data_IF_622401716012
#
_entry.id   IF_622401716012
#
_cell.length_a   1.000
_cell.length_b   1.000
_cell.length_c   1.000
_cell.angle_alpha   90.00
_cell.angle_beta   90.00
_cell.angle_gamma   90.00
#
_symmetry.space_group_name_H-M   'P 1'
#
loop_
_entity.id
_entity.type
_entity.pdbx_description
1 polymer ?
#
# COMPACT_ATOMS: atom_id res chain seq x y z
N UNK A 1 -25.03 -6.67 63.90
CA UNK A 1 -24.73 -5.41 63.39
C UNK A 1 -23.83 -5.69 62.03
N UNK A 2 -24.65 -5.71 61.25
CA UNK A 2 -23.89 -6.06 59.82
C UNK A 2 -23.26 -4.77 59.00
N UNK A 3 -21.90 -4.66 58.90
CA UNK A 3 -20.92 -3.74 58.53
C UNK A 3 -21.49 -3.21 56.89
N UNK A 4 -21.97 -2.17 56.74
CA UNK A 4 -22.08 -1.56 55.19
C UNK A 4 -21.02 -1.57 54.80
N UNK A 5 -20.89 -3.13 53.82
CA UNK A 5 -19.82 -2.72 52.31
C UNK A 5 -20.56 -1.82 51.74
N UNK A 6 -20.23 -0.37 52.04
CA UNK A 6 -21.05 0.32 50.60
C UNK A 6 -19.87 0.17 49.77
N UNK A 7 -20.47 -0.29 48.79
CA UNK A 7 -19.88 -0.64 47.56
C UNK A 7 -19.73 0.74 46.70
N UNK A 8 -18.22 1.20 47.04
CA UNK A 8 -17.95 2.86 46.30
C UNK A 8 -18.94 2.36 44.38
N UNK A 9 -19.81 3.45 44.23
CA UNK A 9 -20.68 2.87 43.15
C UNK A 9 -19.41 3.33 41.96
N UNK A 10 -19.13 2.41 41.43
CA UNK A 10 -18.20 2.33 40.46
C UNK A 10 -19.06 3.18 39.36
N UNK A 11 -18.01 4.59 38.98
CA UNK A 11 -18.78 5.61 38.68
C UNK A 11 -18.80 5.56 37.16
N UNK A 12 -19.92 5.80 36.29
CA UNK A 12 -20.01 5.72 34.69
C UNK A 12 -19.88 7.30 34.76
N UNK A 13 -19.19 7.90 33.43
CA UNK A 13 -19.03 9.18 32.95
C UNK A 13 -20.08 8.73 31.91
N UNK A 14 -20.45 10.17 31.24
CA UNK A 14 -21.20 10.73 29.99
C UNK A 14 -20.12 11.52 29.40
N UNK A 15 -19.72 11.34 27.93
CA UNK A 15 -19.40 11.29 27.05
C UNK A 15 -19.48 11.79 25.64
N UNK A 16 -19.43 12.85 25.11
CA UNK A 16 -19.77 12.76 23.25
C UNK A 16 -18.64 12.76 22.53
N UNK A 17 -18.82 11.53 21.47
CA UNK A 17 -17.53 10.95 20.86
C UNK A 17 -18.15 11.15 19.80
N UNK A 18 -17.15 10.86 18.22
CA UNK A 18 -17.60 11.12 17.34
C UNK A 18 -17.99 8.97 16.82
N UNK A 19 -18.84 9.03 16.26
CA UNK A 19 -18.53 7.43 15.50
C UNK A 19 -19.32 7.69 14.67
N UNK A 20 -18.88 7.19 13.25
CA UNK A 20 -18.96 7.31 11.91
C UNK A 20 -19.58 8.65 11.48
N UNK A 21 -18.89 9.43 12.01
CA UNK A 21 -18.84 10.88 11.59
C UNK A 21 -20.05 11.47 12.24
N UNK A 22 -20.58 10.70 13.38
CA UNK A 22 -22.04 11.38 13.62
C UNK A 22 -21.12 11.37 15.56
N UNK A 23 -21.73 12.43 16.29
CA UNK A 23 -21.52 12.41 17.48
C UNK A 23 -22.63 11.97 18.20
N UNK A 24 -22.52 11.22 19.15
CA UNK A 24 -22.59 10.39 19.92
C UNK A 24 -22.67 10.40 21.52
N UNK A 25 -23.75 10.61 22.04
CA UNK A 25 -23.58 10.79 23.71
C UNK A 25 -23.74 9.35 24.14
N UNK A 26 -22.33 8.87 24.93
CA UNK A 26 -22.41 7.40 25.10
C UNK A 26 -21.88 7.18 26.71
N UNK A 27 -22.12 6.10 27.42
CA UNK A 27 -21.19 6.06 29.55
C UNK A 27 -20.50 5.06 29.00
N UNK A 28 -19.45 5.43 29.49
CA UNK A 28 -18.04 5.03 29.85
C UNK A 28 -17.46 4.79 31.32
N UNK A 29 -16.90 4.12 31.12
CA UNK A 29 -16.20 4.01 33.15
C UNK A 29 -15.32 5.27 33.12
N UNK A 30 -15.60 5.46 34.44
CA UNK A 30 -14.48 6.79 34.86
C UNK A 30 -13.20 5.99 35.01
N UNK A 31 -13.13 4.60 35.03
CA UNK A 31 -11.55 4.32 34.87
C UNK A 31 -11.75 2.93 34.25
N UNK A 32 -10.68 2.69 33.32
CA UNK A 32 -10.82 1.33 32.39
C UNK A 32 -10.26 0.32 33.75
N UNK A 33 -10.81 -0.87 34.14
CA UNK A 33 -10.09 -2.19 35.08
C UNK A 33 -9.52 -3.39 34.02
N UNK A 34 -9.55 -3.00 32.64
CA UNK A 34 -9.20 -4.15 31.57
C UNK A 34 -10.26 -3.86 30.19
N UNK A 35 -9.90 -4.53 29.07
CA UNK A 35 -10.40 -4.99 27.72
C UNK A 35 -10.63 -6.09 27.95
N UNK A 36 -11.35 -6.22 27.27
CA UNK A 36 -12.49 -8.06 27.29
C UNK A 36 -12.81 -8.34 25.83
N UNK A 37 -12.71 -9.91 25.67
CA UNK A 37 -12.81 -9.87 23.72
C UNK A 37 -13.29 -11.09 23.78
N UNK A 38 -13.80 -11.76 22.47
CA UNK A 38 -14.23 -13.10 22.01
C UNK A 38 -13.33 -13.19 20.57
N UNK A 39 -12.56 -14.28 21.55
CA UNK A 39 -11.61 -14.41 20.41
C UNK A 39 -10.71 -13.16 19.85
N UNK A 40 -9.50 -13.26 19.36
CA UNK A 40 -8.72 -12.24 18.89
C UNK A 40 -8.44 -12.29 17.08
N UNK A 41 -9.35 -11.50 16.70
CA UNK A 41 -8.81 -11.20 15.04
C UNK A 41 -8.31 -9.89 14.66
N UNK A 42 -7.68 -9.53 13.66
CA UNK A 42 -7.36 -7.98 13.26
C UNK A 42 -8.01 -7.41 13.95
N UNK A 43 -9.50 -7.05 14.16
CA UNK A 43 -10.33 -6.34 13.74
C UNK A 43 -10.35 -5.95 15.14
N UNK A 44 -10.31 -6.70 16.01
CA UNK A 44 -10.35 -6.51 17.44
C UNK A 44 -8.62 -6.18 18.13
N UNK A 45 -7.75 -6.93 17.40
CA UNK A 45 -6.77 -6.55 17.68
C UNK A 45 -6.13 -4.94 17.94
N UNK A 46 -6.49 -4.56 16.17
CA UNK A 46 -6.25 -3.03 15.67
C UNK A 46 -7.23 -2.26 17.02
N UNK A 47 -8.36 -2.74 17.50
CA UNK A 47 -9.31 -1.93 18.01
C UNK A 47 -8.87 -1.50 19.38
N UNK A 48 -8.63 -2.55 19.95
CA UNK A 48 -7.69 -2.77 21.11
C UNK A 48 -6.48 -1.74 21.12
N UNK A 49 -5.27 -1.87 19.92
CA UNK A 49 -4.08 -1.33 20.12
C UNK A 49 -4.70 0.56 19.78
N UNK A 50 -5.81 0.71 18.77
CA UNK A 50 -6.16 2.17 18.73
C UNK A 50 -6.28 2.98 19.56
N UNK A 51 -7.25 2.00 21.03
CA UNK A 51 -7.85 2.72 22.41
C UNK A 51 -6.61 2.79 23.26
N UNK A 52 -5.57 1.83 23.20
CA UNK A 52 -4.79 1.85 24.34
C UNK A 52 -3.58 2.73 24.13
N UNK A 53 -3.60 3.00 22.65
CA UNK A 53 -2.49 4.33 22.12
C UNK A 53 -2.93 5.44 22.66
N UNK A 54 -4.35 5.73 22.34
CA UNK A 54 -4.99 7.00 21.73
C UNK A 54 -6.04 7.30 23.02
N UNK A 55 -6.55 6.80 23.37
CA UNK A 55 -7.59 6.42 24.04
C UNK A 55 -7.92 6.81 25.67
N UNK A 56 -6.56 7.40 26.10
CA UNK A 56 -6.24 7.36 27.34
C UNK A 56 -7.28 8.86 28.48
N UNK A 57 -7.25 9.88 27.31
CA UNK A 57 -8.27 11.06 27.68
C UNK A 57 -9.33 10.84 27.73
N UNK A 58 -10.01 9.66 26.85
CA UNK A 58 -11.58 9.30 26.61
C UNK A 58 -11.98 8.09 27.43
N UNK A 59 -10.80 7.43 27.86
CA UNK A 59 -10.83 5.82 28.60
C UNK A 59 -9.88 6.05 30.30
N UNK A 60 -9.66 6.26 30.65
CA UNK A 60 -8.74 6.81 31.48
C UNK A 60 -8.29 5.39 32.34
N UNK A 61 -6.85 5.01 32.18
CA UNK A 61 -6.31 3.91 32.76
C UNK A 61 -6.37 2.58 31.28
N UNK A 62 -6.69 2.99 29.89
CA UNK A 62 -6.91 2.03 29.14
C UNK A 62 -5.51 1.63 28.49
N UNK A 63 -4.42 2.46 28.52
CA UNK A 63 -3.48 2.54 28.29
C UNK A 63 -2.35 1.31 28.82
N UNK A 64 -2.81 1.11 29.73
CA UNK A 64 -2.27 -0.04 30.74
C UNK A 64 -3.32 -1.19 31.28
N UNK A 65 -4.68 -1.08 30.41
CA UNK A 65 -5.63 -2.20 30.89
C UNK A 65 -5.45 -3.48 30.47
N UNK A 66 -5.40 -4.48 31.43
CA UNK A 66 -4.91 -6.15 30.55
C UNK A 66 -6.09 -6.24 29.96
N UNK A 67 -5.52 -7.24 28.87
CA UNK A 67 -6.44 -7.95 27.95
C UNK A 67 -7.06 -9.45 28.42
N UNK A 68 -8.25 -9.94 28.35
CA UNK A 68 -8.72 -11.17 28.56
C UNK A 68 -9.36 -11.15 27.63
N UNK A 69 -9.40 -12.50 26.89
CA UNK A 69 -9.66 -12.91 26.12
C UNK A 69 -10.03 -14.54 26.18
N UNK A 70 -11.39 -14.97 25.84
CA UNK A 70 -11.87 -16.22 25.57
C UNK A 70 -12.31 -16.43 24.18
N UNK A 71 -12.36 -18.28 23.95
CA UNK A 71 -12.64 -18.37 22.80
C UNK A 71 -13.64 -17.83 21.96
N UNK A 72 -14.54 -17.87 22.51
CA UNK A 72 -16.12 -17.82 22.09
C UNK A 72 -17.31 -17.79 23.45
N UNK A 73 -18.47 -17.16 23.06
CA UNK A 73 -19.97 -17.35 23.84
C UNK A 73 -19.22 -16.77 25.11
N UNK A 74 -20.07 -16.67 26.21
CA UNK A 74 -20.44 -15.69 27.08
C UNK A 74 -19.36 -15.60 27.70
N UNK A 75 -18.94 -14.84 28.97
CA UNK A 75 -17.77 -14.52 30.12
C UNK A 75 -17.44 -16.01 30.79
N UNK A 76 -16.13 -16.59 31.23
CA UNK A 76 -15.76 -17.12 31.42
C UNK A 76 -16.54 -17.70 32.44
N UNK A 77 -16.74 -16.43 33.59
CA UNK A 77 -17.07 -16.75 34.71
C UNK A 77 -18.63 -16.28 34.94
N UNK A 78 -19.49 -16.79 33.71
CA UNK A 78 -20.61 -16.66 33.21
C UNK A 78 -21.72 -15.16 33.72
N UNK A 79 -21.03 -14.31 34.47
CA UNK A 79 -21.33 -13.08 34.47
C UNK A 79 -21.94 -12.59 33.01
N UNK A 80 -23.16 -11.64 33.49
CA UNK A 80 -23.86 -11.13 32.40
C UNK A 80 -22.73 -9.79 31.90
N UNK A 81 -22.80 -9.03 30.56
CA UNK A 81 -21.56 -8.61 29.97
C UNK A 81 -21.92 -6.82 30.70
N UNK A 82 -23.14 -6.68 30.86
CA UNK A 82 -23.36 -5.11 31.95
C UNK A 82 -22.41 -5.01 32.95
N UNK A 83 -22.18 -6.42 33.71
CA UNK A 83 -21.43 -5.73 35.19
C UNK A 83 -20.13 -6.04 34.67
N UNK A 84 -19.66 -6.83 34.07
CA UNK A 84 -18.51 -6.64 33.63
C UNK A 84 -18.48 -4.81 33.07
N UNK A 85 -19.19 -3.97 32.51
CA UNK A 85 -18.53 -2.87 31.79
C UNK A 85 -18.89 -1.86 32.91
N UNK A 86 -19.98 -2.05 34.10
CA UNK A 86 -20.19 -1.37 35.29
C UNK A 86 -18.88 -1.53 36.05
N UNK A 87 -18.13 -2.64 36.28
CA UNK A 87 -16.95 -2.82 36.86
C UNK A 87 -15.53 -2.16 35.83
N UNK A 88 -16.22 -1.48 34.75
CA UNK A 88 -14.62 -0.90 34.37
C UNK A 88 -14.12 -1.70 32.86
N UNK A 89 -14.65 -2.34 32.44
CA UNK A 89 -14.14 -3.79 31.66
C UNK A 89 -15.25 -2.84 30.21
N UNK A 90 -13.88 -2.81 29.13
CA UNK A 90 -14.11 -2.44 27.64
C UNK A 90 -14.53 -3.71 27.09
N UNK A 91 -15.68 -4.18 26.63
CA UNK A 91 -16.05 -5.04 25.57
C UNK A 91 -15.83 -4.39 23.75
N UNK A 92 -14.77 -5.55 23.14
CA UNK A 92 -14.58 -5.20 21.86
C UNK A 92 -14.39 -6.05 21.51
N UNK A 93 -15.37 -5.73 20.22
CA UNK A 93 -15.52 -6.54 18.97
C UNK A 93 -16.87 -7.66 19.46
N UNK A 94 -17.57 -7.20 20.18
CA UNK A 94 -18.73 -8.33 21.24
C UNK A 94 -19.65 -7.72 21.77
N UNK A 95 -20.86 -8.63 22.00
CA UNK A 95 -21.95 -8.32 23.16
C UNK A 95 -22.55 -6.74 22.88
N UNK A 96 -22.39 -5.85 21.61
CA UNK A 96 -23.74 -4.91 21.35
C UNK A 96 -23.15 -3.51 22.14
N UNK A 97 -22.05 -3.66 22.35
CA UNK A 97 -21.11 -2.33 23.04
C UNK A 97 -21.08 -1.34 21.86
N UNK A 98 -20.25 -0.37 22.51
CA UNK A 98 -19.71 1.03 21.35
C UNK A 98 -18.82 0.72 20.54
N UNK A 99 -17.98 -0.03 20.51
CA UNK A 99 -16.93 -1.16 19.72
C UNK A 99 -17.01 -2.39 19.26
N UNK A 100 -18.50 -2.57 19.14
CA UNK A 100 -19.29 -4.29 18.79
C UNK A 100 -19.73 -3.50 17.55
N UNK A 101 -19.97 -4.21 16.45
CA UNK A 101 -20.44 -4.03 15.04
C UNK A 101 -21.41 -5.13 14.74
N UNK A 102 -21.64 -6.17 15.78
CA UNK A 102 -22.53 -7.52 15.40
C UNK A 102 -23.76 -6.87 15.77
N UNK A 103 -25.05 -7.25 15.02
CA UNK A 103 -24.98 -7.97 13.64
C UNK A 103 -24.58 -7.06 12.52
N UNK A 104 -23.88 -7.75 11.10
CA UNK A 104 -23.16 -6.72 10.37
C UNK A 104 -24.21 -6.31 9.55
N UNK A 105 -25.13 -6.62 9.30
CA UNK A 105 -26.75 -5.97 8.64
C UNK A 105 -26.88 -4.16 9.47
N UNK A 106 -26.87 -4.33 10.53
CA UNK A 106 -26.90 -3.27 11.29
C UNK A 106 -26.13 -2.22 11.29
N UNK A 107 -25.07 -2.49 10.80
CA UNK A 107 -23.72 -1.78 10.71
C UNK A 107 -23.05 -1.73 8.99
N UNK A 108 -23.70 -1.56 8.09
CA UNK A 108 -22.75 -2.00 7.31
C UNK A 108 -21.57 -1.01 6.68
N UNK A 109 -20.24 -1.55 6.43
CA UNK A 109 -19.53 -0.63 6.43
C UNK A 109 -18.50 -0.62 7.67
N UNK A 110 -19.02 -1.08 9.07
CA UNK A 110 -18.22 -0.86 10.22
C UNK A 110 -17.36 -1.97 10.66
N UNK A 111 -16.22 -2.23 11.04
CA UNK A 111 -15.67 -3.18 12.28
C UNK A 111 -15.30 -2.16 13.22
N UNK A 112 -14.72 -3.33 14.63
CA UNK A 112 -14.68 -2.98 15.87
C UNK A 112 -13.35 -1.84 15.63
N UNK A 113 -12.50 -1.96 14.88
CA UNK A 113 -10.91 -1.33 14.43
C UNK A 113 -11.92 0.04 13.64
N UNK A 114 -12.72 0.14 12.72
CA UNK A 114 -13.07 1.66 12.48
C UNK A 114 -13.61 2.26 13.45
N UNK A 115 -14.68 2.00 14.38
CA UNK A 115 -15.09 2.54 15.17
C UNK A 115 -14.17 2.70 16.33
N UNK A 116 -13.10 2.61 16.82
CA UNK A 116 -12.40 2.54 17.95
C UNK A 116 -11.01 3.13 16.78
N UNK A 117 -11.24 3.84 15.81
CA UNK A 117 -10.20 4.66 15.26
C UNK A 117 -11.18 5.98 15.29
N UNK A 118 -12.55 5.79 15.15
CA UNK A 118 -13.46 7.25 15.29
C UNK A 118 -13.58 7.76 16.67
N UNK A 119 -13.68 6.72 17.40
CA UNK A 119 -13.71 7.31 19.21
C UNK A 119 -12.45 8.30 19.56
N UNK A 120 -11.14 7.93 19.12
CA UNK A 120 -10.06 8.29 19.04
C UNK A 120 -9.81 9.60 18.18
N UNK A 121 -10.95 10.15 17.77
CA UNK A 121 -10.35 11.28 16.54
C UNK A 121 -9.36 10.75 15.14
N UNK A 122 -8.69 9.63 15.54
CA UNK A 122 -7.68 9.49 14.21
C UNK A 122 -8.09 9.37 12.63
N UNK A 123 -9.66 9.93 12.39
CA UNK A 123 -10.86 9.14 11.61
C UNK A 123 -10.53 10.26 9.88
N UNK A 124 -9.71 11.47 10.24
CA UNK A 124 -9.60 12.52 9.08
C UNK A 124 -8.57 12.23 8.10
N UNK A 125 -7.36 11.64 8.19
CA UNK A 125 -6.50 11.85 7.19
C UNK A 125 -7.00 10.58 6.62
N UNK A 126 -6.71 10.36 5.22
CA UNK A 126 -6.03 9.44 4.05
C UNK A 126 -5.56 8.14 4.34
N UNK A 127 -4.38 8.65 5.67
CA UNK A 127 -4.09 7.17 5.78
C UNK A 127 -4.58 6.39 6.47
N UNK A 128 -5.50 6.73 7.24
CA UNK A 128 -6.74 6.22 8.23
C UNK A 128 -7.59 6.10 7.21
N UNK A 129 -7.91 6.52 6.83
CA UNK A 129 -9.42 6.43 5.71
C UNK A 129 -8.57 5.24 5.03
N UNK A 130 -7.44 4.54 4.25
CA UNK A 130 -7.16 3.49 3.31
C UNK A 130 -6.81 1.92 4.75
N UNK A 131 -6.82 2.36 5.59
CA UNK A 131 -6.71 1.46 7.29
C UNK A 131 -7.66 1.03 7.40
N UNK A 132 -8.98 1.91 7.16
CA UNK A 132 -10.44 1.48 7.35
C UNK A 132 -10.98 0.73 6.65
N UNK A 133 -10.68 1.48 5.30
CA UNK A 133 -11.64 0.13 4.31
C UNK A 133 -10.78 -0.90 4.41
N UNK A 134 -9.40 -1.23 4.19
CA UNK A 134 -8.86 -2.79 4.14
C UNK A 134 -9.59 -3.47 5.67
N UNK A 135 -9.38 -2.72 6.94
CA UNK A 135 -10.06 -3.83 7.75
C UNK A 135 -11.20 -4.03 7.86
N UNK A 136 -12.21 -3.06 7.17
CA UNK A 136 -13.66 -3.69 7.15
C UNK A 136 -13.48 -4.67 5.67
N UNK A 137 -12.75 -5.04 4.86
CA UNK A 137 -12.69 -5.67 3.67
C UNK A 137 -12.03 -6.93 4.66
N UNK A 138 -11.34 -7.20 5.46
CA UNK A 138 -10.75 -8.21 6.32
C UNK A 138 -11.78 -8.54 6.89
N UNK A 139 -12.40 -8.24 7.55
CA UNK A 139 -13.39 -8.54 8.24
C UNK A 139 -14.48 -9.10 8.02
N UNK A 140 -15.15 -8.48 7.14
CA UNK A 140 -16.33 -8.65 6.40
C UNK A 140 -15.99 -9.70 4.75
N UNK A 141 -15.13 -9.47 4.11
CA UNK A 141 -15.06 -9.79 2.86
C UNK A 141 -15.76 -9.15 1.89
N UNK A 142 -15.99 -8.15 2.41
CA UNK A 142 -17.27 -7.08 1.34
C UNK A 142 -16.45 -6.49 0.22
N UNK A 143 -16.81 -6.84 -1.39
CA UNK A 143 -16.45 -6.67 -2.34
C UNK A 143 -15.96 -5.75 -2.71
N UNK A 144 -17.06 -4.48 -2.05
CA UNK A 144 -16.72 -3.08 -2.24
C UNK A 144 -15.78 -2.21 -2.02
N UNK A 145 -15.01 -2.47 -0.91
CA UNK A 145 -14.42 -2.62 -0.71
C UNK A 145 -12.72 -3.19 -0.99
N UNK A 146 -12.79 -4.05 -1.76
CA UNK A 146 -11.93 -5.00 -2.32
C UNK A 146 -10.67 -3.98 -3.38
N UNK A 147 -11.43 -2.73 -3.79
CA UNK A 147 -10.64 -1.60 -4.70
C UNK A 147 -9.73 -0.91 -3.44
N UNK A 148 -9.81 -0.59 -2.66
CA UNK A 148 -8.79 -0.16 -1.47
C UNK A 148 -7.45 -0.25 -1.57
N UNK A 149 -7.96 -1.76 -2.30
CA UNK A 149 -6.52 -2.33 -2.58
C UNK A 149 -5.73 -2.32 -4.32
N UNK A 150 -5.70 -1.30 -4.81
CA UNK A 150 -5.53 -0.98 -6.11
C UNK A 150 -4.13 -1.83 -6.54
N UNK A 151 -4.36 -3.37 -6.67
CA UNK A 151 -3.55 -4.23 -6.71
C UNK A 151 -3.00 -5.20 -5.08
N UNK A 152 -2.24 -5.77 -5.01
CA UNK A 152 -1.82 -6.53 -3.20
C UNK A 152 -0.82 -5.67 -2.68
N UNK A 153 -0.23 -4.37 -3.07
CA UNK A 153 0.97 -3.78 -2.75
C UNK A 153 0.19 -2.39 -2.45
N UNK A 154 -0.69 -2.32 -1.91
CA UNK A 154 -1.45 -0.98 -1.28
C UNK A 154 -1.26 -1.45 0.29
N UNK A 155 -1.29 -2.62 0.93
CA UNK A 155 -1.19 -2.90 3.02
C UNK A 155 0.12 -3.81 2.34
N UNK A 156 1.34 -2.75 2.57
CA UNK A 156 2.33 -3.45 2.36
C UNK A 156 2.97 -4.89 3.26
N UNK A 157 2.12 -4.92 4.26
CA UNK A 157 2.19 -6.36 5.50
C UNK A 157 1.26 -7.41 5.35
N UNK A 158 0.43 -7.23 4.89
CA UNK A 158 -1.01 -8.90 4.88
C UNK A 158 -1.48 -8.69 6.12
N UNK A 159 -1.41 -7.73 6.98
CA UNK A 159 -1.43 -7.43 8.35
C UNK A 159 -2.05 -8.54 9.15
N UNK A 160 -3.46 -9.13 8.09
CA UNK A 160 -4.75 -10.17 8.72
C UNK A 160 -3.73 -11.32 8.71
N UNK A 161 -3.32 -11.78 7.78
CA UNK A 161 -2.65 -13.20 7.32
C UNK A 161 -1.68 -13.41 8.71
N UNK A 162 -0.46 -12.36 8.54
CA UNK A 162 0.48 -12.15 9.54
C UNK A 162 0.18 -12.39 10.50
N UNK A 163 -0.90 -11.46 10.99
CA UNK A 163 -1.36 -11.20 12.84
C UNK A 163 -1.75 -12.93 13.14
N UNK A 164 -2.53 -13.60 12.34
CA UNK A 164 -2.95 -14.80 12.35
C UNK A 164 -1.90 -15.36 12.50
N UNK A 165 -1.22 -15.53 12.16
CA UNK A 165 0.14 -16.56 11.91
C UNK A 165 1.04 -16.08 13.45
N UNK A 166 1.13 -15.42 13.68
CA UNK A 166 1.72 -14.78 14.86
C UNK A 166 1.06 -15.31 16.30
N UNK A 167 -0.08 -14.60 16.15
CA UNK A 167 -0.97 -15.03 17.20
C UNK A 167 -1.37 -16.62 17.53
N UNK A 168 -1.14 -17.50 16.14
CA UNK A 168 -1.24 -18.80 16.44
C UNK A 168 0.01 -19.52 17.30
N UNK A 169 1.41 -18.96 17.07
CA UNK A 169 2.74 -19.10 17.49
C UNK A 169 3.02 -18.41 19.30
N UNK A 170 2.49 -17.66 19.06
CA UNK A 170 3.04 -16.88 20.47
C UNK A 170 2.11 -16.58 21.64
N UNK A 171 2.63 -15.90 22.79
CA UNK A 171 1.63 -15.57 23.60
C UNK A 171 1.29 -14.09 22.93
N UNK A 172 -0.26 -14.25 23.59
CA UNK A 172 -1.01 -12.94 23.46
C UNK A 172 -0.59 -11.29 23.20
N UNK A 173 0.33 -11.17 24.27
CA UNK A 173 1.26 -10.31 24.38
C UNK A 173 2.31 -9.71 23.33
N UNK A 174 2.92 -10.80 23.00
CA UNK A 174 3.65 -10.94 22.28
C UNK A 174 3.58 -10.41 20.37
N UNK A 175 2.08 -11.10 20.12
CA UNK A 175 1.20 -10.76 19.33
C UNK A 175 0.86 -9.58 18.84
N UNK A 176 0.65 -8.70 19.59
CA UNK A 176 0.18 -7.13 20.39
C UNK A 176 1.25 -6.44 20.17
N UNK A 177 2.55 -6.37 20.50
CA UNK A 177 3.92 -5.91 20.39
C UNK A 177 4.16 -5.89 19.00
N UNK A 178 4.01 -7.35 18.43
CA UNK A 178 4.66 -7.19 16.60
C UNK A 178 3.59 -6.69 15.95
N UNK A 179 2.00 -6.49 16.46
CA UNK A 179 1.06 -6.10 15.41
C UNK A 179 1.10 -4.23 15.44
N UNK A 180 1.65 -3.82 16.54
CA UNK A 180 1.71 -2.53 17.00
C UNK A 180 2.89 -1.89 16.14
N UNK A 181 4.03 -2.98 16.22
CA UNK A 181 5.30 -2.37 15.33
C UNK A 181 4.87 -2.58 13.80
N UNK A 182 3.96 -3.47 13.44
CA UNK A 182 3.64 -3.51 12.09
C UNK A 182 2.60 -2.03 12.06
N UNK A 183 2.18 -1.65 12.44
CA UNK A 183 1.05 -0.58 12.23
C UNK A 183 1.87 0.68 12.20
N UNK A 184 3.02 0.69 13.20
CA UNK A 184 3.86 1.76 12.87
C UNK A 184 4.71 1.98 11.91
N UNK A 185 5.43 0.46 11.11
CA UNK A 185 5.91 0.51 9.96
C UNK A 185 5.19 0.84 8.54
N UNK A 186 3.64 0.43 8.48
CA UNK A 186 2.64 0.74 7.47
C UNK A 186 2.40 2.72 7.68
N UNK A 187 1.98 3.29 9.02
CA UNK A 187 2.20 4.25 9.24
C UNK A 187 3.03 5.03 8.71
N UNK A 188 4.33 4.75 9.08
CA UNK A 188 5.51 5.46 8.81
C UNK A 188 5.70 5.31 7.16
N UNK A 189 5.21 4.16 6.55
CA UNK A 189 5.18 3.78 4.63
C UNK A 189 4.20 5.16 3.97
N UNK A 190 3.29 4.82 4.96
CA UNK A 190 1.77 5.91 4.39
C UNK A 190 2.22 7.37 4.28
N UNK A 191 2.61 7.40 5.33
CA UNK A 191 3.23 9.31 5.91
C UNK A 191 4.45 9.15 4.75
N UNK A 192 5.51 8.74 4.11
CA UNK A 192 6.37 8.66 3.35
C UNK A 192 5.72 8.61 2.08
N UNK A 193 4.82 8.32 1.83
CA UNK A 193 4.12 7.77 0.40
C UNK A 193 3.50 9.24 0.25
N UNK A 194 2.57 10.07 0.80
CA UNK A 194 1.27 10.93 0.79
C UNK A 194 1.91 11.89 1.07
N UNK A 195 3.08 12.63 2.44
CA UNK A 195 3.02 13.29 2.54
C UNK A 195 4.49 13.60 1.82
N UNK A 196 5.56 12.79 1.65
CA UNK A 196 6.79 13.28 0.99
C UNK A 196 6.55 12.63 -0.50
N UNK A 197 5.79 11.63 -0.80
CA UNK A 197 5.68 11.12 -2.28
C UNK A 197 5.06 12.39 -3.30
N UNK A 198 3.99 13.05 -2.48
CA UNK A 198 2.92 13.79 -2.48
C UNK A 198 3.87 15.22 -3.02
N UNK A 199 4.49 15.43 -1.89
CA UNK A 199 5.15 17.38 -2.41
C UNK A 199 6.09 17.19 -3.02
N UNK A 200 6.58 15.90 -3.33
CA UNK A 200 7.93 15.89 -4.42
C UNK A 200 7.04 15.31 -5.91
N UNK A 201 6.10 15.00 -6.28
CA UNK A 201 5.37 14.74 -6.91
C UNK A 201 4.67 16.05 -7.20
N UNK A 202 4.21 16.84 -6.77
CA UNK A 202 3.47 18.45 -6.95
C UNK A 202 4.36 18.83 -7.25
N UNK A 203 6.22 19.02 -6.82
CA UNK A 203 7.18 20.06 -7.42
C UNK A 203 7.88 19.48 -8.69
N UNK A 204 7.56 18.29 -9.30
CA UNK A 204 7.85 17.70 -10.67
C UNK A 204 6.92 18.72 -11.64
N UNK A 205 7.86 18.03 -12.71
CA UNK A 205 7.16 18.80 -13.86
C UNK A 205 6.56 17.70 -14.67
N UNK A 206 5.49 17.67 -15.24
CA UNK A 206 4.32 16.87 -16.05
C UNK A 206 4.06 17.49 -17.28
N UNK A 207 3.91 16.65 -18.46
CA UNK A 207 3.06 16.68 -19.03
C UNK A 207 2.64 15.30 -19.85
N UNK A 208 1.25 15.49 -21.11
CA UNK A 208 0.79 14.48 -21.59
C UNK A 208 1.09 15.16 -23.30
N UNK A 209 1.46 13.89 -23.68
CA UNK A 209 2.04 13.63 -25.24
C UNK A 209 1.20 12.90 -25.73
N UNK A 210 -0.03 13.46 -26.61
CA UNK A 210 -0.96 12.47 -27.97
C UNK A 210 0.04 12.23 -28.91
N UNK A 211 0.12 10.38 -28.75
CA UNK A 211 0.67 9.66 -29.81
C UNK A 211 0.10 8.87 -30.80
N UNK A 212 -0.36 8.74 -32.00
CA UNK A 212 -1.40 8.07 -32.61
C UNK A 212 -2.64 7.80 -31.49
N UNK A 213 -2.97 9.24 -31.48
CA UNK A 213 -4.75 8.93 -30.29
C UNK A 213 -4.70 8.46 -29.01
N UNK A 214 -3.45 8.32 -28.30
CA UNK A 214 -2.82 7.62 -27.35
C UNK A 214 -2.34 8.70 -26.37
N UNK A 215 -2.69 9.34 -25.11
CA UNK A 215 -2.75 10.40 -24.34
C UNK A 215 -1.26 9.68 -23.36
N UNK A 216 -0.12 9.70 -23.42
CA UNK A 216 1.22 9.45 -22.77
C UNK A 216 1.44 10.48 -21.79
N UNK A 217 1.49 10.04 -20.77
CA UNK A 217 1.46 11.10 -19.16
C UNK A 217 2.91 11.04 -19.01
N UNK A 218 3.81 11.54 -18.77
CA UNK A 218 5.43 11.62 -18.14
C UNK A 218 5.20 12.98 -17.61
N UNK A 219 5.99 12.02 -16.31
CA UNK A 219 6.21 13.06 -14.45
C UNK A 219 7.85 12.86 -14.43
N UNK A 220 8.51 14.09 -14.40
CA UNK A 220 9.90 14.09 -14.09
C UNK A 220 10.22 15.20 -12.72
N UNK A 221 10.97 14.52 -11.99
CA UNK A 221 11.21 14.99 -10.69
C UNK A 221 12.68 15.02 -10.36
N UNK A 222 13.30 16.13 -9.94
CA UNK A 222 14.82 15.96 -9.32
C UNK A 222 14.24 15.96 -7.76
N UNK A 223 14.37 15.29 -6.99
CA UNK A 223 13.79 14.78 -5.40
C UNK A 223 14.79 13.66 -4.66
N UNK A 224 14.82 13.62 -3.47
CA UNK A 224 15.96 12.66 -2.59
C UNK A 224 14.66 11.60 -2.41
N UNK A 225 13.16 11.91 -2.59
CA UNK A 225 11.72 10.99 -1.92
C UNK A 225 12.22 9.78 -3.11
N UNK A 226 12.47 8.62 -1.98
CA UNK A 226 12.24 7.10 -3.06
C UNK A 226 10.85 6.90 -3.15
N UNK A 227 9.24 8.14 -2.85
CA UNK A 227 8.25 7.40 -2.97
C UNK A 227 7.89 8.12 -4.47
N UNK A 228 8.64 9.12 -4.61
CA UNK A 228 7.87 10.22 -5.80
C UNK A 228 7.54 8.97 -6.77
N UNK A 229 8.48 7.84 -7.60
CA UNK A 229 7.89 7.62 -8.23
C UNK A 229 6.97 6.55 -8.34
N UNK A 230 7.07 5.70 -7.15
CA UNK A 230 5.19 5.42 -6.54
C UNK A 230 4.19 6.25 -6.78
N UNK A 231 4.41 7.16 -6.19
CA UNK A 231 3.62 8.55 -5.94
C UNK A 231 2.63 8.64 -7.69
N UNK A 232 3.78 9.07 -8.35
CA UNK A 232 3.51 9.91 -9.87
C UNK A 232 2.86 8.47 -11.03
N UNK A 233 2.70 7.38 -10.27
CA UNK A 233 2.69 6.29 -11.18
C UNK A 233 0.83 5.89 -10.19
N UNK A 234 0.89 6.40 -9.34
CA UNK A 234 -0.45 5.84 -8.56
C UNK A 234 -1.93 6.47 -9.11
N UNK A 235 -2.69 6.35 -8.29
CA UNK A 235 -4.28 6.86 -8.99
C UNK A 235 -4.38 8.54 -7.94
N UNK A 236 -3.56 8.70 -7.18
CA UNK A 236 -3.21 9.78 -6.46
C UNK A 236 -2.29 11.04 -6.89
N UNK A 237 -1.45 10.31 -7.78
CA UNK A 237 -0.89 11.23 -9.00
C UNK A 237 -1.20 11.33 -10.41
N UNK A 238 -0.23 10.91 -10.99
CA UNK A 238 -1.11 11.56 -12.17
C UNK A 238 -1.38 10.03 -13.10
N UNK A 239 -1.20 8.74 -12.71
CA UNK A 239 -1.21 7.88 -13.18
C UNK A 239 -0.16 8.18 -14.39
N UNK A 240 1.20 8.04 -14.18
CA UNK A 240 2.29 8.67 -15.37
C UNK A 240 2.52 7.45 -15.85
N UNK A 241 2.76 7.15 -17.32
CA UNK A 241 3.11 6.40 -18.04
C UNK A 241 4.73 6.29 -18.19
N UNK A 242 5.23 7.56 -17.93
CA UNK A 242 6.78 7.00 -17.84
C UNK A 242 6.97 8.25 -16.44
N UNK A 243 8.11 7.98 -15.82
CA UNK A 243 8.75 8.75 -14.52
C UNK A 243 10.06 8.64 -14.55
N UNK A 244 10.74 10.09 -14.81
CA UNK A 244 12.09 10.23 -14.38
C UNK A 244 12.17 10.49 -13.76
N UNK A 245 13.40 10.14 -12.53
CA UNK A 245 13.34 10.04 -11.21
C UNK A 245 15.13 10.31 -11.05
N UNK A 246 15.14 11.94 -10.75
CA UNK A 246 16.63 12.42 -10.45
C UNK A 246 16.85 12.77 -9.24
N UNK A 247 17.37 11.61 -8.43
CA UNK A 247 18.01 12.01 -7.02
C UNK A 247 19.39 12.86 -7.23
N UNK A 248 19.35 13.82 -6.08
CA UNK A 248 19.60 14.97 -6.17
C UNK A 248 21.75 14.93 -6.34
N UNK A 249 21.97 13.64 -5.35
CA UNK A 249 23.59 12.70 -5.24
C UNK A 249 23.75 12.32 -6.93
N UNK A 250 22.36 12.18 -7.98
CA UNK A 250 22.66 12.13 -9.28
C UNK A 250 22.75 10.34 -9.98
N UNK A 251 21.72 9.76 -9.09
CA UNK A 251 21.03 8.51 -9.22
C UNK A 251 19.97 8.93 -10.23
N UNK A 252 19.74 8.04 -11.21
CA UNK A 252 18.26 8.21 -12.55
C UNK A 252 17.41 6.57 -11.87
N UNK A 253 16.72 7.16 -12.36
CA UNK A 253 15.80 5.83 -12.74
C UNK A 253 14.42 6.85 -14.02
N UNK A 254 14.26 5.94 -14.87
CA UNK A 254 13.68 6.33 -15.41
C UNK A 254 12.09 4.54 -15.63
N UNK A 255 11.13 4.67 -15.11
CA UNK A 255 10.02 4.04 -15.20
C UNK A 255 8.93 4.21 -16.41
N UNK A 256 8.77 2.81 -17.16
CA UNK A 256 7.53 2.76 -18.09
C UNK A 256 6.24 1.85 -17.42
N UNK A 257 5.23 2.55 -17.70
CA UNK A 257 3.95 1.65 -17.89
C UNK A 257 4.18 0.04 -18.79
N UNK A 258 3.29 -0.63 -18.21
CA UNK A 258 3.83 -2.54 -18.96
C UNK A 258 3.36 -2.36 -20.16
N UNK A 259 2.65 -1.10 -20.96
CA UNK A 259 2.10 -0.54 -22.50
C UNK A 259 3.43 -0.34 -23.21
N UNK A 260 4.58 -0.03 -22.27
CA UNK A 260 5.34 0.74 -23.54
C UNK A 260 6.73 -0.34 -23.09
N UNK A 261 7.57 -0.46 -23.99
CA UNK A 261 8.99 -1.03 -24.07
C UNK A 261 10.36 0.04 -24.12
N UNK A 262 10.68 0.12 -23.15
CA UNK A 262 11.97 1.17 -23.20
C UNK A 262 13.30 0.49 -24.06
N UNK A 263 13.18 -0.36 -25.37
CA UNK A 263 14.31 -0.86 -26.12
C UNK A 263 14.85 0.06 -26.42
N UNK A 264 13.57 0.50 -27.09
CA UNK A 264 14.49 2.37 -28.23
C UNK A 264 14.76 3.10 -27.26
N UNK A 265 13.78 3.27 -26.10
CA UNK A 265 14.76 4.53 -25.01
C UNK A 265 16.19 3.71 -24.58
N UNK A 266 16.52 2.67 -24.69
CA UNK A 266 17.64 2.30 -24.31
C UNK A 266 18.47 2.33 -25.45
N UNK A 267 18.26 2.33 -26.46
CA UNK A 267 19.07 2.60 -27.79
C UNK A 267 19.25 3.85 -27.86
N UNK A 268 18.28 4.82 -27.51
CA UNK A 268 19.16 6.21 -27.61
C UNK A 268 20.10 6.53 -26.90
N UNK A 269 19.68 5.98 -25.16
CA UNK A 269 20.72 6.45 -24.18
C UNK A 269 21.84 5.90 -24.55
N UNK A 270 22.10 4.82 -25.14
CA UNK A 270 23.26 4.32 -25.51
C UNK A 270 23.78 4.90 -27.01
N UNK A 271 23.47 4.92 -27.47
CA UNK A 271 23.83 6.18 -28.74
C UNK A 271 24.66 7.45 -27.96
N UNK A 272 23.98 8.23 -27.06
CA UNK A 272 24.04 9.41 -26.41
C UNK A 272 25.43 8.98 -25.79
N UNK A 273 25.74 7.96 -24.97
CA UNK A 273 26.99 7.64 -24.80
C UNK A 273 28.17 7.14 -25.42
N UNK A 274 27.90 6.53 -26.51
CA UNK A 274 28.68 7.02 -27.39
C UNK A 274 29.34 7.93 -28.41
N UNK A 275 28.30 9.04 -28.50
CA UNK A 275 28.67 10.03 -29.30
C UNK A 275 29.66 10.68 -28.10
N UNK A 276 29.65 10.88 -27.12
CA UNK A 276 30.32 11.60 -25.88
C UNK A 276 31.18 10.92 -25.63
N UNK A 277 31.54 9.47 -26.31
CA UNK A 277 32.87 8.78 -26.17
C UNK A 277 34.01 9.36 -27.19
N UNK A 278 33.53 9.55 -28.23
CA UNK A 278 34.17 10.09 -29.51
C UNK A 278 34.61 8.79 -30.21
N UNK A 279 34.07 7.94 -30.26
CA UNK A 279 34.43 6.64 -30.76
C UNK A 279 33.31 6.64 -32.07
N UNK A 280 34.04 6.51 -33.20
CA UNK A 280 33.62 6.31 -34.49
C UNK A 280 32.39 5.46 -34.46
N UNK A 281 31.06 6.23 -35.22
CA UNK A 281 29.76 5.95 -35.11
C UNK A 281 29.42 4.70 -36.34
N UNK A 282 30.86 4.11 -36.73
CA UNK A 282 30.71 3.38 -37.67
C UNK A 282 30.68 1.77 -37.40
N UNK A 283 31.03 1.82 -36.37
CA UNK A 283 30.82 0.22 -35.62
C UNK A 283 29.60 -0.68 -34.82
N UNK A 284 28.56 -0.92 -36.01
CA UNK A 284 27.99 -1.83 -35.12
C UNK A 284 27.75 -3.00 -33.57
N UNK A 285 27.76 -1.72 -32.89
CA UNK A 285 28.06 -1.95 -31.19
C UNK A 285 26.66 -1.13 -30.46
N UNK A 286 25.76 -0.65 -30.89
CA UNK A 286 24.38 0.25 -30.58
C UNK A 286 23.67 -1.00 -30.48
N UNK A 287 23.77 -2.24 -30.05
CA UNK A 287 22.74 -3.88 -29.65
C UNK A 287 21.81 -2.44 -28.11
N UNK A 288 20.97 -2.74 -27.91
CA UNK A 288 20.23 -2.64 -26.61
C UNK A 288 20.39 -3.62 -26.07
N UNK A 289 20.38 -4.68 -25.98
CA UNK A 289 21.00 -6.16 -25.58
C UNK A 289 22.31 -5.95 -24.74
N UNK A 290 22.92 -4.89 -24.77
CA UNK A 290 23.95 -4.29 -23.99
C UNK A 290 23.66 -3.87 -23.19
N UNK A 291 22.35 -3.58 -22.59
CA UNK A 291 22.03 -2.85 -21.29
C UNK A 291 21.69 -4.18 -20.20
N UNK A 292 21.51 -5.39 -20.87
CA UNK A 292 20.71 -6.42 -20.53
C UNK A 292 21.44 -7.37 -19.02
N UNK A 293 22.49 -6.87 -18.39
CA UNK A 293 23.43 -7.79 -17.28
C UNK A 293 23.09 -7.06 -16.00
N UNK A 294 22.67 -7.57 -15.47
CA UNK A 294 22.13 -7.36 -13.70
C UNK A 294 23.46 -6.96 -12.86
N UNK A 295 23.87 -6.32 -12.34
CA UNK A 295 25.12 -6.31 -11.11
C UNK A 295 26.47 -6.44 -11.62
N UNK A 296 26.96 -6.85 -13.03
CA UNK A 296 27.94 -6.70 -13.30
C UNK A 296 28.45 -5.54 -14.71
N UNK A 297 28.87 -4.68 -14.47
CA UNK A 297 29.31 -3.77 -14.99
C UNK A 297 29.17 -1.75 -14.88
N UNK A 298 30.01 -0.95 -14.88
CA UNK A 298 30.19 0.52 -15.38
C UNK A 298 29.03 1.14 -16.07
N UNK A 299 27.65 1.46 -15.87
CA UNK A 299 26.88 2.52 -16.71
C UNK A 299 25.65 2.42 -16.32
N UNK A 300 24.21 2.43 -17.26
CA UNK A 300 22.97 2.25 -17.22
C UNK A 300 22.66 0.71 -17.48
N UNK A 301 21.56 0.67 -16.29
CA UNK A 301 21.28 -0.71 -16.35
C UNK A 301 19.53 -0.87 -17.03
N UNK A 302 18.90 -1.89 -17.58
CA UNK A 302 17.93 -1.92 -18.47
C UNK A 302 17.02 -3.17 -17.81
N UNK A 303 16.01 -3.17 -17.06
CA UNK A 303 15.12 -4.18 -17.47
C UNK A 303 13.75 -4.26 -17.77
N UNK A 304 14.29 -5.12 -18.95
CA UNK A 304 13.24 -5.28 -20.28
C UNK A 304 12.24 -5.83 -19.43
N UNK A 305 10.97 -4.80 -19.50
CA UNK A 305 9.49 -6.07 -19.04
C UNK A 305 9.50 -7.69 -19.88
N UNK A 306 9.92 -8.49 -19.54
CA UNK A 306 9.61 -9.86 -19.19
C UNK A 306 9.58 -10.43 -18.43
N UNK A 307 8.10 -11.23 -18.22
CA UNK A 307 7.51 -12.26 -17.50
C UNK A 307 6.40 -13.13 -17.74
N UNK A 308 6.12 -13.74 -17.95
CA UNK A 308 5.67 -15.09 -18.11
C UNK A 308 3.99 -14.81 -17.34
N UNK A 309 3.29 -13.99 -18.32
CA UNK A 309 2.02 -14.10 -17.91
C UNK A 309 1.84 -12.92 -17.41
N UNK A 310 2.18 -12.00 -16.64
CA UNK A 310 2.20 -10.78 -15.68
C UNK A 310 2.78 -9.42 -16.32
N UNK A 311 1.76 -8.24 -16.72
CA UNK A 311 1.87 -7.04 -17.29
C UNK A 311 3.13 -6.30 -16.59
N UNK A 312 4.56 -6.49 -16.30
CA UNK A 312 5.86 -6.22 -15.49
C UNK A 312 5.79 -4.86 -16.71
N UNK A 313 6.03 -3.41 -15.98
CA UNK A 313 6.36 -1.82 -16.61
C UNK A 313 8.16 -2.41 -17.05
N UNK A 314 8.81 -1.70 -18.07
CA UNK A 314 10.34 -1.64 -17.97
C UNK A 314 10.72 -0.78 -17.16
N UNK A 315 12.30 -0.85 -16.79
CA UNK A 315 12.82 0.14 -16.04
C UNK A 315 14.25 0.54 -16.58
N UNK A 316 15.21 1.54 -16.86
CA UNK A 316 16.38 1.97 -16.53
C UNK A 316 16.98 2.58 -15.78
N UNK A 317 17.81 2.46 -15.33
CA UNK A 317 18.84 2.96 -13.95
C UNK A 317 20.12 2.99 -14.50
N UNK A 318 20.58 4.26 -13.75
CA UNK A 318 21.57 4.55 -13.41
C UNK A 318 22.37 4.81 -11.94
N UNK A 319 23.20 3.92 -11.23
CA UNK A 319 23.41 4.28 -9.75
C UNK A 319 22.57 2.90 -8.99
N UNK A 320 22.67 2.79 -7.95
CA UNK A 320 21.94 2.13 -6.59
C UNK A 320 20.62 3.08 -5.91
N UNK A 321 19.93 2.31 -5.41
CA UNK A 321 18.52 3.07 -5.04
C UNK A 321 19.05 2.60 -3.39
N UNK A 322 19.84 1.45 -3.47
CA UNK A 322 20.27 1.03 -1.69
C UNK A 322 21.38 2.20 -1.10
N UNK A 323 21.90 2.82 -1.48
CA UNK A 323 23.21 3.34 -0.87
C UNK A 323 22.93 5.27 -1.67
N UNK A 324 21.85 5.61 -0.84
CA UNK A 324 21.53 7.17 -1.50
C UNK A 324 22.82 7.94 -1.03
N UNK A 325 23.72 7.95 0.12
CA UNK A 325 24.64 8.64 0.61
C UNK A 325 25.76 8.13 -0.38
N UNK A 326 26.09 7.37 -0.80
CA UNK A 326 27.20 6.67 -1.89
C UNK A 326 26.87 7.69 -3.63
N UNK A 327 28.06 8.34 -3.86
CA UNK A 327 27.83 8.93 -5.18
C UNK A 327 27.50 7.88 -5.89
N UNK A 328 26.57 8.36 -7.35
CA UNK A 328 26.61 7.23 -8.48
C UNK A 328 27.86 6.89 -8.62
N UNK A 329 28.30 5.41 -9.10
CA UNK A 329 29.50 4.97 -9.86
C UNK A 329 30.46 6.46 -9.74
N UNK A 330 31.68 7.13 -9.23
CA UNK A 330 32.16 8.03 -9.61
C UNK A 330 33.22 7.29 -10.19
N UNK A 331 33.39 6.82 -11.61
CA UNK A 331 34.46 5.97 -12.02
C UNK A 331 35.39 7.09 -12.20
N UNK A 332 36.52 6.53 -11.69
CA UNK A 332 38.42 7.24 -11.59
C UNK A 332 38.26 8.85 -11.74
N UNK A 333 38.77 9.48 -11.30
CA UNK A 333 39.55 10.95 -11.82
C UNK A 333 40.07 10.73 -13.22
N UNK A 334 39.08 12.09 -13.90
CA UNK A 334 39.57 12.57 -15.17
C UNK A 334 38.94 11.30 -16.65
N UNK A 335 37.88 10.97 -16.56
CA UNK A 335 37.77 10.30 -17.85
C UNK A 335 36.07 10.71 -17.95
N UNK A 336 35.73 11.72 -19.07
CA UNK A 336 34.99 11.47 -20.43
C UNK A 336 33.54 10.56 -20.20
N UNK A 337 32.67 10.59 -19.00
CA UNK A 337 31.61 9.78 -18.36
C UNK A 337 30.59 9.96 -17.88
N UNK A 338 30.31 11.50 -18.46
CA UNK A 338 28.76 11.98 -17.77
C UNK A 338 27.56 12.58 -19.36
N UNK A 339 28.12 11.68 -20.42
CA UNK A 339 27.21 12.06 -21.62
C UNK A 339 25.79 12.63 -21.45
N UNK A 340 24.69 11.48 -20.52
CA UNK A 340 23.46 12.21 -20.21
C UNK A 340 23.81 12.70 -18.80
N UNK A 341 24.03 12.63 -17.82
CA UNK A 341 24.74 13.65 -16.59
C UNK A 341 24.78 14.55 -16.47
N UNK A 342 24.68 15.87 -17.05
CA UNK A 342 25.12 17.04 -17.17
C UNK A 342 25.46 17.55 -15.80
N UNK A 343 25.86 18.45 -15.70
CA UNK A 343 26.69 19.04 -14.48
C UNK A 343 25.65 19.35 -13.18
N UNK A 344 24.29 19.57 -13.58
CA UNK A 344 23.26 19.60 -12.54
C UNK A 344 22.19 18.45 -12.50
N UNK A 345 22.19 18.30 -11.81
CA UNK A 345 20.15 17.47 -11.64
C UNK A 345 19.44 17.86 -12.83
N UNK A 346 19.05 18.97 -12.69
CA UNK A 346 18.12 19.98 -13.44
C UNK A 346 18.18 19.68 -15.37
N UNK A 347 19.55 19.81 -15.32
CA UNK A 347 20.24 19.70 -16.62
C UNK A 347 20.40 18.03 -16.90
N UNK A 348 20.16 17.15 -15.99
CA UNK A 348 20.24 15.81 -16.44
C UNK A 348 18.85 15.62 -16.69
N UNK A 349 17.83 16.52 -16.12
CA UNK A 349 16.47 15.58 -16.08
C UNK A 349 15.89 16.41 -17.75
N UNK A 350 15.95 17.35 -17.68
CA UNK A 350 15.84 17.99 -19.04
C UNK A 350 16.52 17.52 -20.22
N UNK A 351 17.72 16.78 -19.85
CA UNK A 351 17.99 16.25 -21.51
C UNK A 351 17.29 14.97 -21.63
N UNK A 352 17.03 13.65 -20.12
CA UNK A 352 16.57 13.01 -20.56
C UNK A 352 15.07 13.02 -20.92
N UNK A 353 14.07 14.52 -20.22
CA UNK A 353 12.96 14.76 -21.18
C UNK A 353 13.23 14.63 -22.41
N UNK A 354 13.94 15.17 -23.21
CA UNK A 354 14.11 15.28 -24.53
C UNK A 354 14.55 13.88 -25.22
N UNK A 355 15.03 13.39 -24.76
CA UNK A 355 15.25 11.32 -24.93
C UNK A 355 14.27 10.80 -25.08
N UNK A 356 13.30 10.54 -23.76
CA UNK A 356 11.72 10.49 -23.53
C UNK A 356 11.28 10.74 -24.34
N UNK A 357 11.20 12.20 -24.75
CA UNK A 357 10.11 12.36 -25.92
C UNK A 357 10.30 12.11 -27.27
N UNK A 358 11.99 11.76 -27.68
CA UNK A 358 12.23 11.34 -29.20
C UNK A 358 11.70 10.40 -29.05
N UNK A 359 11.76 9.02 -28.09
CA UNK A 359 11.42 7.51 -27.66
C UNK A 359 10.12 8.07 -28.09
N UNK A 360 8.98 8.51 -27.60
CA UNK A 360 7.49 8.39 -27.82
C UNK A 360 7.25 8.67 -29.02
N UNK A 361 7.78 9.60 -29.61
CA UNK A 361 7.24 10.22 -31.27
C UNK A 361 8.14 9.86 -32.15
N UNK A 362 9.09 8.80 -31.84
CA UNK A 362 9.62 8.11 -32.95
C UNK A 362 9.32 6.77 -33.53
N UNK A 363 9.54 6.17 -34.80
CA UNK A 363 8.46 5.57 -35.52
C UNK A 363 8.36 4.19 -35.21
N UNK A 364 9.26 4.01 -33.97
CA UNK A 364 9.14 2.93 -32.88
C UNK A 364 8.37 2.75 -31.89
N UNK A 365 7.82 3.62 -30.91
CA UNK A 365 6.92 3.88 -30.10
C UNK A 365 5.82 3.07 -30.11
N UNK A 366 5.43 2.94 -31.40
CA UNK A 366 3.95 1.91 -31.60
C UNK A 366 3.88 0.54 -30.67
N UNK A 367 2.83 1.02 -29.71
CA UNK A 367 2.29 -0.21 -29.35
C UNK A 367 2.45 -1.39 -30.38
N UNK A 368 2.60 -2.49 -29.82
CA UNK A 368 2.69 -3.94 -30.57
C UNK A 368 1.30 -3.92 -30.94
N UNK A 369 0.43 -3.99 -31.99
CA UNK A 369 -0.66 -4.00 -32.80
C UNK A 369 -1.30 -5.21 -32.25
N UNK A 370 -1.84 -5.69 -31.16
CA UNK A 370 -2.26 -6.74 -30.54
C UNK A 370 -3.84 -6.55 -31.70
N UNK A 371 -3.36 -7.89 -32.27
CA UNK A 371 -4.34 -8.23 -33.40
C UNK A 371 -5.13 -8.60 -32.46
N UNK A 372 -6.40 -8.08 -32.42
CA UNK A 372 -7.78 -8.91 -32.14
C UNK A 372 -8.07 -9.98 -32.49
N UNK A 373 -7.83 -10.99 -31.64
CA UNK A 373 -8.26 -12.64 -31.78
C UNK A 373 -9.40 -12.23 -32.62
N UNK A 374 -9.38 -13.11 -34.68
CA UNK A 374 -10.83 -13.16 -35.03
C UNK A 374 -11.55 -13.49 -34.40
N UNK A 375 -12.69 -13.22 -33.85
CA UNK A 375 -13.81 -13.53 -33.63
C UNK A 375 -14.75 -13.80 -35.05
N UNK A 376 -14.35 -14.97 -35.15
CA UNK A 376 -15.36 -15.48 -36.83
C UNK A 376 -14.51 -16.85 -36.94
N UNK A 377 -15.15 -17.67 -35.91
CA UNK A 377 -15.47 -19.18 -36.15
C UNK A 377 -16.08 -19.34 -35.42
N UNK A 378 -17.86 -19.70 -35.72
CA UNK A 378 -18.70 -20.35 -35.30
C UNK A 378 -17.92 -21.85 -35.30
N UNK A 379 -18.15 -22.48 -34.08
CA UNK A 379 -17.77 -24.12 -33.66
C UNK A 379 -18.96 -24.47 -32.60
N UNK A 380 -20.08 -24.37 -32.83
CA UNK A 380 -20.85 -25.15 -31.99
C UNK A 380 -20.92 -26.52 -32.63
N UNK A 381 -19.83 -27.54 -32.25
CA UNK A 381 -20.53 -28.88 -32.08
C UNK A 381 -19.94 -29.58 -31.17
N UNK A 382 -20.64 -29.94 -30.44
CA UNK A 382 -21.13 -31.17 -29.73
C UNK A 382 -19.59 -32.04 -28.91
N UNK A 383 -20.23 -32.19 -27.26
CA UNK A 383 -19.92 -33.16 -26.55
C UNK A 383 -21.22 -33.61 -26.19
N UNK A 384 -22.17 -34.73 -26.76
CA UNK A 384 -23.04 -35.35 -25.79
C UNK A 384 -22.24 -36.14 -24.97
N UNK A 385 -22.57 -35.80 -23.47
CA UNK A 385 -22.01 -37.13 -22.62
C UNK A 385 -23.54 -37.36 -22.22
N UNK A 386 -24.16 -38.81 -22.92
CA UNK A 386 -25.32 -39.73 -22.29
C UNK A 386 -24.91 -39.87 -20.88
N UNK A 387 -25.79 -39.88 -19.92
CA UNK A 387 -25.77 -40.44 -18.68
C UNK A 387 -26.87 -41.47 -18.57
N UNK A 388 -26.82 -42.56 -17.95
CA UNK A 388 -28.04 -43.96 -18.00
C UNK A 388 -28.53 -43.73 -17.04
N UNK A 389 -30.10 -43.22 -16.45
CA UNK A 389 -30.47 -42.99 -15.22
C UNK A 389 -31.02 -44.71 -15.26
N UNK A 390 -30.72 -44.99 -13.79
CA UNK A 390 -31.67 -46.54 -13.52
C UNK A 390 -32.55 -45.88 -12.45
N UNK A 391 -33.37 -46.66 -12.59
CA UNK A 391 -34.95 -46.75 -12.77
C UNK A 391 -35.53 -46.99 -11.17
N UNK A 392 -35.52 -46.32 -9.85
CA UNK A 392 -36.57 -47.07 -9.29
C UNK A 392 -38.01 -46.46 -9.02
N UNK A 393 -38.61 -48.01 -9.19
CA UNK A 393 -39.92 -48.55 -8.87
C UNK A 393 -40.35 -49.68 -8.06
N UNK A 394 -40.11 -49.50 -6.55
CA UNK A 394 -41.24 -49.59 -5.98
C UNK A 394 -40.85 -49.69 -4.54
#
# INVERSE_FOLDING_TARGET
MDGLRMCEGKRMRTVTVRLNGNSRTVEIPEKVQGIISVGINLDSAVAIIMLQDHGEELLPGIGKAPIICWKSGKPPDGRPLHEWIQEGFIPVNFGGWIFDHHPHEKFPGECAATRALDFVDLGGELIVQQLKEYLIWDDTRDQRFQFAMPEREACPFALGPLFKQIAAQTRLEEAFAWLRTMLTCYWSEQTEFFVQGKKAWEASWKESIDVDGHAWTICAGVTPSQKFPKYARSQYGSRADVVIHVHPCGHVQILASSRLTMDELARLVRLEEQRAWSVDSTASRADAALLMTEGEGEGWYYQRSKSQGRAAGSMLARGTQRFTDVAPTRIGGRTRKDAIMLPTPEQTRARLLTLVREWLLGPHSRPPRFRKPLSGVNGRDRLRHDAPHEQKKQ
#
